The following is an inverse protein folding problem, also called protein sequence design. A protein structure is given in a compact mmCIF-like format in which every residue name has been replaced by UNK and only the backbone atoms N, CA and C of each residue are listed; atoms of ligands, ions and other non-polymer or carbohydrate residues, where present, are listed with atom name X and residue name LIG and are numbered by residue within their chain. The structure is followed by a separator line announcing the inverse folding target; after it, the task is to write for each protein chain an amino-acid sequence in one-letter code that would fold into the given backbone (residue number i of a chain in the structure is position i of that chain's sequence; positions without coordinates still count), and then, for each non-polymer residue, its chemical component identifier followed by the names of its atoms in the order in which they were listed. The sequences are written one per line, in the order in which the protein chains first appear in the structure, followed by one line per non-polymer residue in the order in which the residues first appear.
data_IF_673672824365
#
_entry.id   IF_673672824365
#
_cell.length_a   1.000
_cell.length_b   1.000
_cell.length_c   1.000
_cell.angle_alpha   90.00
_cell.angle_beta   90.00
_cell.angle_gamma   90.00
#
_symmetry.space_group_name_H-M   'P 1'
#
loop_
_entity.id
_entity.type
_entity.pdbx_description
1 polymer ?
#
# COMPACT_ATOMS: atom_id res chain seq x y z
N UNK A 1 -10.28 0.29 -6.99
CA UNK A 1 -10.09 0.07 -8.14
C UNK A 1 -10.46 1.10 -9.10
N UNK A 2 -11.88 1.56 -9.06
CA UNK A 2 -12.70 2.74 -10.10
C UNK A 2 -12.19 4.22 -9.62
N UNK A 3 -11.77 4.45 -8.39
CA UNK A 3 -11.50 5.53 -8.10
C UNK A 3 -10.12 5.69 -8.59
N UNK A 4 -8.88 5.06 -8.66
CA UNK A 4 -8.02 5.58 -9.30
C UNK A 4 -8.00 5.32 -10.57
N UNK A 5 -8.86 4.77 -10.99
CA UNK A 5 -8.98 4.97 -13.15
C UNK A 5 -10.22 6.27 -13.01
N UNK A 6 -10.94 6.67 -12.05
CA UNK A 6 -11.32 8.31 -12.81
C UNK A 6 -10.09 9.22 -12.03
N UNK A 7 -9.10 8.88 -11.24
CA UNK A 7 -8.19 10.08 -11.40
C UNK A 7 -7.31 9.84 -12.26
N UNK A 8 -6.80 8.44 -12.45
CA UNK A 8 -5.85 8.56 -14.00
C UNK A 8 -6.23 9.55 -15.10
N UNK A 9 -7.80 8.82 -15.21
CA UNK A 9 -8.19 9.79 -16.32
C UNK A 9 -8.72 11.46 -16.22
N UNK A 10 -8.74 11.68 -14.94
CA UNK A 10 -8.50 13.18 -15.01
C UNK A 10 -6.97 13.98 -15.51
N UNK A 11 -6.41 12.89 -15.25
CA UNK A 11 -4.55 13.45 -15.07
C UNK A 11 -4.29 13.38 -16.90
N UNK A 12 -5.13 12.05 -17.62
CA UNK A 12 -5.10 12.16 -18.92
C UNK A 12 -5.96 13.31 -19.51
N UNK A 13 -6.65 13.39 -19.31
CA UNK A 13 -7.41 15.29 -19.72
C UNK A 13 -6.42 16.11 -19.52
N UNK A 14 -6.02 16.69 -18.31
CA UNK A 14 -5.21 17.72 -18.75
C UNK A 14 -4.79 18.51 -19.41
N UNK A 15 -4.50 19.63 -19.94
CA UNK A 15 -3.91 20.72 -20.69
C UNK A 15 -2.57 20.35 -20.88
N UNK A 16 -1.88 19.32 -20.18
CA UNK A 16 -0.35 19.31 -20.17
C UNK A 16 -0.06 18.48 -21.54
N UNK A 17 1.39 19.20 -22.04
CA UNK A 17 2.17 18.29 -22.91
C UNK A 17 1.67 16.60 -23.04
N UNK A 18 1.75 15.69 -23.58
CA UNK A 18 1.90 14.28 -23.62
C UNK A 18 2.93 14.24 -22.62
N UNK A 19 4.14 14.25 -22.93
CA UNK A 19 5.37 13.96 -22.19
C UNK A 19 5.05 14.38 -20.75
N UNK A 20 4.52 15.22 -20.46
CA UNK A 20 4.03 15.48 -18.82
C UNK A 20 3.39 14.28 -18.44
N UNK A 21 2.66 14.20 -19.24
CA UNK A 21 1.43 13.39 -18.77
C UNK A 21 1.76 11.75 -18.53
N UNK A 22 3.01 11.45 -19.64
CA UNK A 22 3.07 10.10 -19.55
C UNK A 22 4.24 10.14 -17.86
N UNK A 23 5.20 10.91 -18.06
CA UNK A 23 6.26 10.49 -16.61
C UNK A 23 4.98 10.64 -15.19
N UNK A 24 4.13 12.18 -15.72
CA UNK A 24 3.27 11.57 -13.79
C UNK A 24 2.38 11.16 -13.58
N UNK A 25 1.82 10.07 -14.81
CA UNK A 25 1.18 9.12 -14.45
C UNK A 25 1.69 7.43 -14.34
N UNK A 26 3.43 7.72 -14.38
CA UNK A 26 4.33 6.77 -14.00
C UNK A 26 4.68 6.59 -13.11
N UNK A 27 4.80 7.48 -12.42
CA UNK A 27 5.23 8.17 -11.07
C UNK A 27 4.06 7.37 -10.08
N UNK A 28 3.19 7.84 -10.62
CA UNK A 28 1.55 8.32 -9.83
C UNK A 28 1.42 6.61 -9.87
N UNK A 29 1.52 5.61 -11.12
CA UNK A 29 1.39 4.14 -11.12
C UNK A 29 1.95 3.54 -9.96
N UNK A 30 3.98 3.75 -9.83
CA UNK A 30 4.73 3.04 -9.17
C UNK A 30 4.68 3.55 -7.88
N UNK A 31 3.99 4.96 -7.26
CA UNK A 31 3.62 5.21 -6.07
C UNK A 31 2.02 4.12 -5.57
N UNK A 32 1.28 4.48 -6.50
CA UNK A 32 0.13 3.44 -6.16
C UNK A 32 0.17 2.28 -6.35
N UNK A 33 1.21 1.55 -6.74
CA UNK A 33 2.04 0.11 -6.68
C UNK A 33 2.14 -0.32 -5.46
N UNK A 34 2.96 0.54 -4.54
CA UNK A 34 3.79 0.63 -3.39
C UNK A 34 2.71 0.89 -2.29
N UNK A 35 1.13 1.28 -2.56
CA UNK A 35 0.35 1.21 -1.91
C UNK A 35 -0.29 -0.22 -1.24
N UNK A 36 -0.61 -0.62 -0.42
CA UNK A 36 -0.45 -1.86 0.22
C UNK A 36 -2.29 -1.94 -0.24
N UNK A 37 -3.05 -1.14 -0.46
CA UNK A 37 -3.93 -1.80 -1.18
C UNK A 37 -4.01 -1.91 -2.48
N UNK A 38 -3.17 -2.23 -3.69
CA UNK A 38 -2.45 -2.78 -4.61
C UNK A 38 -1.60 -3.51 -5.36
N UNK A 39 -0.21 -3.67 -4.19
CA UNK A 39 0.84 -4.55 -4.33
C UNK A 39 1.03 -4.54 -3.23
N UNK A 40 1.06 -6.09 -2.67
CA UNK A 40 1.72 -6.48 -1.90
C UNK A 40 2.96 -7.39 -2.20
N UNK A 41 3.96 -6.98 -1.68
CA UNK A 41 5.54 -7.89 -2.52
C UNK A 41 5.46 -8.44 -1.13
N UNK A 42 4.68 -9.73 -0.74
CA UNK A 42 5.11 -10.44 0.39
C UNK A 42 6.65 -11.22 0.34
N UNK A 43 7.69 -10.93 0.70
CA UNK A 43 8.52 -11.46 0.37
C UNK A 43 8.00 -12.28 1.82
N UNK A 44 9.31 -13.12 2.24
CA UNK A 44 9.17 -13.69 3.87
C UNK A 44 9.83 -13.25 4.83
N UNK A 45 11.04 -12.28 4.15
CA UNK A 45 11.33 -11.33 4.79
C UNK A 45 11.09 -9.92 5.87
N UNK A 46 9.63 -9.55 4.90
CA UNK A 46 9.37 -8.42 5.20
C UNK A 46 7.83 -8.53 5.68
N UNK A 47 7.65 -9.42 6.10
CA UNK A 47 6.31 -9.66 6.49
C UNK A 47 5.52 -9.31 7.86
N UNK A 48 6.25 -9.09 8.73
CA UNK A 48 5.62 -8.26 9.50
C UNK A 48 5.96 -7.02 9.51
N UNK A 49 6.85 -6.28 9.01
CA UNK A 49 6.82 -5.24 8.37
C UNK A 49 5.76 -4.71 7.29
N UNK A 50 5.07 -5.33 6.80
CA UNK A 50 3.63 -5.79 5.83
C UNK A 50 2.47 -5.43 6.59
N UNK A 51 2.60 -6.05 7.30
CA UNK A 51 1.37 -6.28 8.14
C UNK A 51 0.93 -5.39 9.32
N UNK A 52 2.37 -4.98 9.43
CA UNK A 52 2.60 -4.01 10.83
C UNK A 52 2.08 -2.20 9.69
N UNK A 53 2.27 -2.55 8.96
CA UNK A 53 2.21 -1.20 7.78
C UNK A 53 0.87 -1.15 7.55
N UNK A 54 -0.19 -2.18 7.15
CA UNK A 54 -1.51 -2.55 6.71
C UNK A 54 -2.16 -1.71 8.03
N UNK A 55 -1.51 -2.61 9.26
CA UNK A 55 -2.44 -2.07 10.49
C UNK A 55 -2.69 -0.44 10.67
N UNK A 56 -1.37 0.15 10.72
CA UNK A 56 -1.19 1.73 10.90
C UNK A 56 -1.65 2.08 9.42
N UNK A 57 -2.44 2.01 8.18
CA UNK A 57 -2.97 2.21 7.39
C UNK A 57 -4.18 2.28 7.43
N UNK A 58 -4.96 1.17 8.80
CA UNK A 58 -5.76 1.08 8.50
C UNK A 58 -6.60 0.18 7.49
N UNK A 59 -6.05 -0.31 7.27
CA UNK A 59 -6.38 -1.81 5.90
C UNK A 59 -7.25 -3.22 6.52
N UNK A 60 -6.28 -3.29 7.30
CA UNK A 60 -6.50 -4.37 8.39
C UNK A 60 -6.33 -3.91 10.09
N UNK A 61 -7.06 -4.43 10.89
CA UNK A 61 -6.75 -4.74 12.48
C UNK A 61 -6.46 -5.29 12.93
N UNK A 62 -5.56 -4.99 14.41
CA UNK A 62 -4.89 -6.46 15.21
C UNK A 62 -5.89 -7.48 15.63
N UNK A 63 -7.13 -7.33 15.46
CA UNK A 63 -8.40 -8.50 15.56
C UNK A 63 -8.40 -9.84 13.98
N UNK A 64 -7.74 -9.23 13.14
CA UNK A 64 -7.98 -9.59 12.18
C UNK A 64 -6.49 -10.64 12.01
N UNK A 65 -5.76 -10.37 13.07
CA UNK A 65 -4.60 -11.59 13.28
C UNK A 65 -4.97 -12.26 14.66
N UNK A 66 -6.15 -12.55 15.13
CA UNK A 66 -6.78 -13.23 16.06
C UNK A 66 -6.16 -14.80 16.16
N UNK A 67 -6.37 -15.53 14.71
CA UNK A 67 -6.42 -16.48 14.18
C UNK A 67 -4.41 -16.95 14.09
N UNK A 68 -3.98 -15.87 13.61
CA UNK A 68 -2.62 -16.48 13.75
C UNK A 68 -1.87 -16.55 15.27
N UNK A 69 -0.64 -17.17 14.94
CA UNK A 69 0.41 -17.68 16.77
C UNK A 69 1.06 -16.00 16.97
N UNK A 70 1.33 -16.53 18.49
CA UNK A 70 1.30 -15.78 19.44
C UNK A 70 2.70 -14.89 18.92
N UNK A 71 3.45 -15.67 18.23
CA UNK A 71 4.85 -15.36 18.23
C UNK A 71 5.13 -14.15 16.89
N UNK A 72 3.82 -14.43 15.92
CA UNK A 72 3.59 -13.62 14.78
C UNK A 72 3.06 -12.07 15.22
N UNK A 73 2.34 -12.25 16.02
CA UNK A 73 1.34 -11.32 16.79
C UNK A 73 1.94 -10.24 17.79
N UNK A 74 3.12 -10.65 18.39
CA UNK A 74 3.97 -10.15 19.07
C UNK A 74 4.83 -9.59 18.27
N UNK A 75 5.98 -10.17 17.09
CA UNK A 75 6.41 -9.60 16.36
C UNK A 75 5.73 -8.13 15.76
N UNK A 76 4.32 -8.34 15.52
CA UNK A 76 4.11 -7.32 14.83
C UNK A 76 3.77 -6.07 15.77
N UNK A 77 3.33 -6.77 16.82
CA UNK A 77 2.98 -5.45 18.01
C UNK A 77 4.51 -4.70 18.37
N UNK A 78 5.56 -5.39 18.52
CA UNK A 78 7.03 -4.90 18.76
C UNK A 78 7.11 -4.14 17.20
N UNK A 79 6.93 -4.28 16.34
CA UNK A 79 6.63 -3.68 14.76
C UNK A 79 6.12 -1.96 15.31
N UNK A 80 4.90 -2.17 15.56
CA UNK A 80 4.05 -0.86 15.47
C UNK A 80 4.58 -0.16 16.75
N UNK A 81 5.27 -0.70 17.86
CA UNK A 81 5.61 0.46 18.75
C UNK A 81 7.27 1.21 18.45
N UNK A 82 8.16 0.74 17.87
CA UNK A 82 8.38 1.23 17.15
C UNK A 82 8.30 2.13 16.05
N UNK A 83 6.86 2.38 15.44
CA UNK A 83 6.82 3.25 14.14
C UNK A 83 6.35 4.32 14.66
#
# INVERSE_FOLDING_TARGET
MEKLIKEYSKLLYSPKPASDKFWTLEDRIEKDKKNPWVLLEISKSESIWNIATMIKKKVITTEDLNDFSGELKDAVQEMLERF
#
